data_IF_871918532371
#
_entry.id   IF_871918532371
#
_cell.length_a   1.000
_cell.length_b   1.000
_cell.length_c   1.000
_cell.angle_alpha   90.00
_cell.angle_beta   90.00
_cell.angle_gamma   90.00
#
_symmetry.space_group_name_H-M   'P 1'
#
loop_
_entity.id
_entity.type
_entity.pdbx_description
1 polymer ?
#
# COMPACT_ATOMS: atom_id res chain seq x y z
N UNK A 1 44.83 12.23 -19.48
CA UNK A 1 45.62 13.87 -19.36
C UNK A 1 47.52 13.34 -19.82
N UNK A 2 47.64 14.04 -20.96
CA UNK A 2 49.28 13.35 -20.86
C UNK A 2 49.83 14.29 -20.03
N UNK A 3 50.37 13.27 -19.28
CA UNK A 3 51.54 14.23 -18.46
C UNK A 3 52.81 13.96 -18.81
N UNK A 4 53.66 15.15 -19.20
CA UNK A 4 55.21 15.54 -19.76
C UNK A 4 56.14 15.66 -18.62
N UNK A 5 56.77 14.73 -18.43
CA UNK A 5 57.88 14.59 -17.62
C UNK A 5 59.04 15.12 -17.73
N UNK A 6 58.90 16.84 -17.16
CA UNK A 6 60.59 17.24 -17.99
C UNK A 6 61.70 16.80 -16.84
N UNK A 7 62.95 16.74 -17.38
CA UNK A 7 63.73 16.48 -16.43
C UNK A 7 64.60 17.69 -16.41
N UNK A 8 64.88 18.65 -15.57
CA UNK A 8 65.83 19.80 -15.30
C UNK A 8 67.00 19.37 -14.92
N UNK A 9 67.71 20.19 -16.58
CA UNK A 9 69.44 19.73 -16.50
C UNK A 9 69.92 21.26 -15.63
N UNK A 10 71.33 20.76 -14.75
CA UNK A 10 71.53 21.88 -14.36
C UNK A 10 73.08 22.75 -15.16
N UNK A 11 72.96 24.19 -15.70
CA UNK A 11 73.72 24.39 -16.60
C UNK A 11 75.46 23.91 -16.79
N UNK A 12 75.75 22.79 -17.04
CA UNK A 12 77.20 22.93 -17.51
C UNK A 12 78.04 21.47 -17.79
N UNK A 13 77.33 21.10 -18.47
CA UNK A 13 77.81 20.03 -19.23
C UNK A 13 76.77 19.67 -20.33
N UNK A 14 78.14 19.35 -21.60
CA UNK A 14 77.49 19.90 -22.84
C UNK A 14 76.50 18.58 -23.53
N UNK A 15 75.13 19.15 -24.39
CA UNK A 15 74.37 18.71 -25.15
C UNK A 15 74.43 16.90 -24.61
N UNK A 16 74.06 16.47 -23.97
CA UNK A 16 73.38 14.95 -24.11
C UNK A 16 71.41 15.40 -24.84
N UNK A 17 71.97 14.61 -25.54
CA UNK A 17 70.32 14.30 -26.55
C UNK A 17 69.12 13.84 -25.12
N UNK A 18 68.18 14.48 -24.91
CA UNK A 18 66.95 14.26 -24.11
C UNK A 18 66.69 13.29 -25.32
N UNK A 19 65.93 12.13 -24.73
CA UNK A 19 64.75 11.29 -24.82
C UNK A 19 63.42 11.85 -24.41
N UNK A 20 62.67 11.76 -25.05
CA UNK A 20 60.99 12.05 -24.98
C UNK A 20 60.29 11.03 -24.92
N UNK A 21 59.81 10.73 -23.80
CA UNK A 21 59.23 9.68 -23.66
C UNK A 21 57.88 10.06 -23.68
N UNK A 22 56.89 9.80 -24.85
CA UNK A 22 55.78 10.14 -24.41
C UNK A 22 55.08 8.33 -23.51
N UNK A 23 54.32 9.03 -22.13
CA UNK A 23 53.99 8.08 -21.27
C UNK A 23 52.16 8.10 -21.77
N UNK A 24 51.81 7.23 -22.58
CA UNK A 24 50.16 7.18 -22.64
C UNK A 24 49.47 6.25 -21.48
N UNK A 25 48.69 7.32 -20.77
CA UNK A 25 48.10 6.72 -19.47
C UNK A 25 46.63 6.21 -20.37
N UNK A 26 46.42 4.69 -20.28
CA UNK A 26 45.03 3.97 -20.52
C UNK A 26 44.51 4.59 -19.22
N UNK A 27 43.24 5.14 -19.80
CA UNK A 27 42.00 5.52 -18.85
C UNK A 27 41.83 4.28 -18.19
N UNK A 28 42.21 4.03 -16.70
CA UNK A 28 41.75 2.97 -16.23
C UNK A 28 40.30 2.51 -15.67
N UNK A 29 39.94 1.06 -16.78
CA UNK A 29 38.53 0.68 -16.61
C UNK A 29 38.19 1.09 -15.06
N UNK A 30 36.93 1.37 -14.60
CA UNK A 30 36.34 1.61 -13.39
C UNK A 30 35.14 1.05 -13.63
N UNK A 31 34.40 0.14 -12.73
CA UNK A 31 33.17 -0.31 -12.23
C UNK A 31 31.87 0.80 -12.63
N UNK A 32 31.15 0.64 -13.20
CA UNK A 32 30.20 1.26 -13.91
C UNK A 32 29.16 1.50 -12.27
N UNK A 33 28.98 2.76 -12.28
CA UNK A 33 28.25 3.06 -10.90
C UNK A 33 26.50 3.06 -11.83
N UNK A 34 25.81 2.39 -10.94
CA UNK A 34 24.32 2.18 -11.84
C UNK A 34 23.31 3.39 -11.49
N UNK A 35 22.70 3.88 -12.09
CA UNK A 35 20.99 4.82 -11.59
C UNK A 35 20.18 4.04 -12.01
N UNK A 36 18.73 4.88 -11.70
CA UNK A 36 17.65 3.93 -11.72
C UNK A 36 16.72 5.65 -12.49
N UNK A 37 15.76 5.26 -13.72
CA UNK A 37 15.40 6.25 -14.67
C UNK A 37 15.96 7.57 -14.86
N UNK A 38 17.06 7.92 -15.06
CA UNK A 38 17.96 9.05 -15.21
C UNK A 38 18.24 9.65 -13.85
N UNK A 39 17.60 9.44 -12.79
CA UNK A 39 18.17 10.45 -11.53
C UNK A 39 19.68 10.26 -11.23
N UNK A 40 21.09 10.69 -11.43
CA UNK A 40 22.06 10.29 -10.44
C UNK A 40 21.81 10.55 -9.40
N UNK A 41 22.46 10.21 -8.25
CA UNK A 41 22.56 10.52 -7.06
C UNK A 41 21.28 10.78 -6.21
N UNK A 42 20.48 10.20 -6.16
CA UNK A 42 19.03 10.54 -5.33
C UNK A 42 18.63 9.00 -5.33
N UNK A 43 17.72 8.37 -4.21
CA UNK A 43 17.05 7.36 -4.27
C UNK A 43 15.86 7.44 -5.03
N UNK A 44 15.51 6.89 -6.22
CA UNK A 44 14.71 7.00 -7.07
C UNK A 44 13.09 6.28 -7.02
N UNK A 45 12.09 6.93 -6.72
CA UNK A 45 11.32 5.96 -6.77
C UNK A 45 10.76 5.28 -7.78
N UNK A 46 10.34 4.14 -7.27
CA UNK A 46 9.71 3.46 -7.92
C UNK A 46 8.16 2.67 -7.32
N UNK A 47 7.39 1.82 -8.20
CA UNK A 47 6.50 1.18 -7.82
C UNK A 47 6.53 -0.20 -8.40
N UNK A 48 6.65 -1.38 -7.39
CA UNK A 48 6.32 -2.29 -7.44
C UNK A 48 5.11 -2.96 -8.40
N UNK A 49 5.50 -3.86 -9.54
CA UNK A 49 4.84 -4.48 -10.33
C UNK A 49 4.84 -3.25 -11.67
N UNK A 50 5.92 -1.86 -11.79
CA UNK A 50 5.92 -1.43 -13.16
C UNK A 50 7.72 -1.25 -13.40
N UNK A 51 7.38 -1.29 -14.67
CA UNK A 51 8.77 -1.11 -15.16
C UNK A 51 9.32 -0.16 -14.83
N UNK A 52 10.93 -0.46 -14.60
CA UNK A 52 12.00 0.99 -14.48
C UNK A 52 13.33 0.14 -15.30
N UNK A 53 14.22 1.48 -15.87
CA UNK A 53 15.37 1.20 -16.45
C UNK A 53 16.60 1.74 -15.31
N UNK A 54 17.79 0.25 -15.18
CA UNK A 54 18.48 0.54 -14.71
C UNK A 54 19.43 1.20 -15.64
N UNK A 55 20.35 2.43 -15.43
CA UNK A 55 21.26 2.70 -16.57
C UNK A 55 22.62 2.14 -16.00
N UNK A 56 23.55 2.07 -17.30
CA UNK A 56 25.17 1.68 -16.01
C UNK A 56 25.82 2.31 -17.79
N UNK A 57 26.91 2.89 -16.93
CA UNK A 57 28.04 4.00 -18.18
C UNK A 57 28.49 2.45 -19.06
N UNK A 58 28.29 2.74 -20.31
CA UNK A 58 28.87 1.95 -21.00
C UNK A 58 30.14 2.10 -21.03
N UNK A 59 30.99 1.57 -20.98
CA UNK A 59 32.46 1.30 -21.23
C UNK A 59 33.24 -0.05 -21.93
N UNK A 60 33.67 0.51 -22.86
CA UNK A 60 34.53 -0.65 -23.92
C UNK A 60 33.67 -1.59 -24.34
N UNK A 61 33.35 -3.19 -24.15
CA UNK A 61 33.31 -4.24 -24.05
C UNK A 61 33.00 -4.39 -22.88
N UNK A 62 32.73 -4.16 -21.87
CA UNK A 62 31.97 -4.31 -20.65
C UNK A 62 31.04 -4.61 -20.77
N UNK A 63 30.95 -5.97 -19.90
CA UNK A 63 29.15 -6.36 -19.89
C UNK A 63 28.96 -6.00 -18.05
N UNK A 64 27.41 -6.29 -17.62
CA UNK A 64 27.36 -5.78 -16.34
C UNK A 64 26.34 -7.14 -16.06
N UNK A 65 26.83 -7.44 -14.48
CA UNK A 65 25.64 -8.18 -13.65
C UNK A 65 25.17 -7.67 -12.77
N UNK A 66 23.59 -7.41 -13.02
CA UNK A 66 22.67 -6.52 -12.32
C UNK A 66 21.77 -7.37 -11.22
N UNK A 67 21.89 -7.05 -9.86
CA UNK A 67 21.19 -7.68 -9.22
C UNK A 67 20.50 -6.21 -8.24
N UNK A 68 19.17 -7.06 -7.40
CA UNK A 68 18.74 -6.27 -6.50
C UNK A 68 18.76 -6.91 -4.78
N UNK A 69 18.73 -6.04 -4.03
CA UNK A 69 18.49 -6.32 -2.67
C UNK A 69 17.22 -5.55 -1.73
N UNK A 70 16.43 -6.20 -1.21
CA UNK A 70 15.17 -5.53 -0.70
C UNK A 70 14.48 -6.47 0.24
N UNK A 71 14.56 -6.20 2.03
CA UNK A 71 14.68 -6.92 2.77
C UNK A 71 15.66 -7.53 2.78
N UNK A 72 14.84 -8.75 2.96
CA UNK A 72 15.40 -10.26 3.43
C UNK A 72 15.77 -10.63 1.81
N UNK A 73 14.87 -10.15 0.76
CA UNK A 73 15.20 -11.02 -0.65
C UNK A 73 16.19 -10.07 -1.33
N UNK A 74 16.68 -10.83 -2.40
CA UNK A 74 17.76 -10.37 -3.11
C UNK A 74 17.79 -11.52 -4.53
N UNK A 75 17.81 -11.02 -5.53
CA UNK A 75 18.14 -11.49 -6.94
C UNK A 75 18.80 -11.03 -7.61
N UNK A 76 18.93 -11.53 -9.19
CA UNK A 76 19.81 -11.49 -9.91
C UNK A 76 18.21 -10.87 -11.24
N UNK A 77 18.81 -9.40 -11.64
CA UNK A 77 17.99 -8.65 -12.45
C UNK A 77 18.05 -9.28 -13.89
N UNK A 78 19.75 -9.13 -14.17
CA UNK A 78 19.94 -9.26 -15.64
C UNK A 78 21.38 -9.61 -15.10
N UNK A 79 21.98 -10.40 -16.52
CA UNK A 79 23.47 -10.74 -16.60
C UNK A 79 23.73 -10.16 -18.10
N UNK A 80 24.99 -10.35 -18.34
CA UNK A 80 25.51 -9.64 -19.66
C UNK A 80 25.07 -8.35 -20.49
N UNK A 81 24.80 -7.56 -19.62
CA UNK A 81 24.02 -6.34 -19.64
C UNK A 81 25.21 -5.12 -20.10
N UNK A 82 25.34 -4.61 -21.59
CA UNK A 82 25.88 -3.56 -21.94
C UNK A 82 25.84 -2.33 -21.40
N UNK A 83 24.57 -1.79 -21.60
CA UNK A 83 24.07 -0.77 -20.65
C UNK A 83 23.16 -0.51 -20.13
N UNK A 84 21.69 -0.73 -20.51
CA UNK A 84 21.12 -0.49 -20.01
C UNK A 84 20.03 -1.67 -19.56
N UNK A 85 19.31 -2.00 -18.43
CA UNK A 85 18.50 -3.16 -18.15
C UNK A 85 16.92 -2.25 -18.01
N UNK A 86 15.74 -3.13 -18.28
CA UNK A 86 14.25 -2.96 -17.74
C UNK A 86 14.50 -4.32 -16.63
N UNK A 87 14.03 -3.60 -15.77
CA UNK A 87 13.83 -4.42 -14.53
C UNK A 87 12.15 -3.49 -14.06
N UNK A 88 11.03 -5.25 -13.89
CA UNK A 88 9.78 -5.03 -12.91
C UNK A 88 9.40 -5.42 -11.41
N UNK A 89 9.96 -4.65 -10.58
CA UNK A 89 10.39 -5.07 -9.44
C UNK A 89 8.86 -5.97 -8.65
N UNK A 90 8.93 -7.11 -8.51
CA UNK A 90 8.37 -8.14 -8.39
C UNK A 90 7.15 -7.40 -7.13
N UNK A 91 5.66 -7.59 -7.32
CA UNK A 91 5.05 -7.36 -5.78
C UNK A 91 5.33 -8.01 -4.86
N UNK A 92 5.90 -9.19 -5.06
CA UNK A 92 6.08 -10.05 -3.92
C UNK A 92 7.19 -9.56 -3.24
N UNK A 93 8.12 -8.45 -3.52
CA UNK A 93 8.84 -7.98 -2.34
C UNK A 93 8.04 -7.11 -1.49
N UNK A 94 6.83 -6.76 -1.50
CA UNK A 94 5.82 -5.80 -0.66
C UNK A 94 5.74 -6.64 0.56
N UNK A 95 6.13 -8.15 0.65
CA UNK A 95 5.96 -8.82 1.71
C UNK A 95 6.62 -8.40 2.49
N UNK A 96 8.11 -8.18 2.33
CA UNK A 96 8.62 -7.09 3.46
C UNK A 96 8.39 -5.70 4.09
N UNK A 97 7.55 -5.28 3.73
CA UNK A 97 6.81 -4.00 4.28
C UNK A 97 5.54 -4.54 4.20
N UNK A 98 4.96 -4.83 5.42
CA UNK A 98 3.15 -5.44 5.78
C UNK A 98 2.89 -3.96 6.10
N UNK A 99 3.64 -3.70 6.95
CA UNK A 99 3.45 -2.52 8.05
C UNK A 99 3.43 -1.02 7.58
N UNK A 100 4.20 -1.13 5.95
CA UNK A 100 4.37 0.52 5.68
C UNK A 100 4.47 0.50 4.37
N UNK A 101 3.88 1.66 3.47
CA UNK A 101 3.75 1.98 2.25
C UNK A 101 4.64 2.16 1.33
N UNK A 102 6.34 2.38 1.90
CA UNK A 102 6.96 2.61 1.30
C UNK A 102 8.49 1.46 1.85
N UNK A 103 9.22 1.17 1.44
CA UNK A 103 10.51 0.65 1.81
C UNK A 103 12.15 0.77 0.91
N UNK A 104 12.87 0.54 1.69
CA UNK A 104 14.24 1.27 0.60
C UNK A 104 14.78 -0.33 0.42
N UNK A 105 15.56 -0.10 -0.96
CA UNK A 105 16.23 -1.08 -1.29
C UNK A 105 17.67 -1.15 -2.35
N UNK A 106 18.26 -1.52 -2.57
CA UNK A 106 19.79 -1.49 -3.51
C UNK A 106 19.79 -2.26 -4.98
N UNK A 107 20.03 -1.21 -5.71
CA UNK A 107 20.59 -2.16 -7.05
C UNK A 107 22.32 -2.67 -7.05
N UNK A 108 22.79 -3.74 -6.75
CA UNK A 108 24.21 -3.44 -7.47
C UNK A 108 24.91 -4.18 -8.77
N UNK A 109 25.14 -3.32 -8.81
CA UNK A 109 26.19 -3.93 -10.25
C UNK A 109 27.79 -4.43 -10.07
N UNK A 110 27.78 -5.55 -10.83
CA UNK A 110 29.17 -6.51 -10.87
C UNK A 110 29.51 -5.88 -12.60
N UNK A 111 30.58 -5.12 -12.56
CA UNK A 111 31.23 -5.29 -14.00
C UNK A 111 32.31 -6.22 -14.43
N UNK A 112 32.20 -6.63 -15.75
CA UNK A 112 33.34 -7.98 -16.25
C UNK A 112 33.68 -6.82 -17.76
N UNK A 113 34.92 -7.62 -17.40
CA UNK A 113 35.73 -7.86 -19.13
C UNK A 113 36.02 -9.24 -18.92
N UNK A 114 35.21 -9.56 -20.61
CA UNK A 114 34.74 -11.34 -20.82
C UNK A 114 34.47 -11.58 -19.35
N UNK A 115 34.95 -12.83 -18.55
CA UNK A 115 35.19 -13.19 -17.56
C UNK A 115 35.85 -13.04 -16.40
N UNK A 116 36.42 -11.81 -16.86
CA UNK A 116 37.16 -10.88 -14.96
C UNK A 116 36.20 -9.77 -14.76
N UNK A 117 36.06 -9.68 -13.71
CA UNK A 117 35.37 -8.78 -12.64
C UNK A 117 36.23 -7.50 -12.18
N UNK A 118 35.98 -6.58 -13.20
CA UNK A 118 36.66 -5.40 -12.93
C UNK A 118 36.19 -4.46 -11.65
N UNK A 119 37.29 -4.35 -11.20
CA UNK A 119 36.86 -3.29 -9.45
C UNK A 119 35.91 -3.88 -8.88
N UNK A 120 35.61 -2.90 -7.73
CA UNK A 120 34.28 -3.02 -6.74
C UNK A 120 33.26 -3.04 -7.70
N UNK A 121 32.46 -3.46 -6.44
CA UNK A 121 30.76 -3.55 -7.01
C UNK A 121 30.33 -2.23 -6.95
N UNK A 122 29.39 -2.32 -7.53
CA UNK A 122 28.70 -0.35 -7.42
C UNK A 122 27.36 -0.53 -7.58
N UNK A 123 26.55 0.30 -6.63
CA UNK A 123 24.89 0.54 -5.76
C UNK A 123 24.53 1.75 -5.79
N UNK A 124 23.41 1.74 -5.81
CA UNK A 124 22.57 2.67 -6.06
C UNK A 124 21.28 2.08 -5.15
N UNK A 125 20.66 2.93 -4.50
CA UNK A 125 19.52 3.18 -3.48
C UNK A 125 18.44 3.45 -4.28
N UNK A 126 16.98 2.62 -3.60
CA UNK A 126 15.75 3.20 -4.12
C UNK A 126 14.50 2.80 -3.19
N UNK A 127 13.45 3.70 -3.23
CA UNK A 127 12.40 3.61 -2.55
C UNK A 127 11.40 2.71 -3.18
N UNK A 128 11.40 1.64 -3.18
CA UNK A 128 9.79 0.58 -3.71
C UNK A 128 8.81 1.01 -2.91
N UNK A 129 7.31 1.39 -3.94
CA UNK A 129 6.32 1.88 -3.54
C UNK A 129 4.81 1.05 -3.83
N UNK A 130 4.12 0.78 -3.26
CA UNK A 130 2.82 0.39 -3.22
C UNK A 130 2.07 0.54 -4.85
N UNK A 131 1.76 -0.66 -5.40
CA UNK A 131 1.09 0.15 -6.63
C UNK A 131 -0.08 0.62 -6.24
N UNK A 132 -0.99 1.11 -7.59
CA UNK A 132 -2.17 1.43 -7.25
C UNK A 132 -3.06 0.25 -6.74
N UNK A 133 -4.23 0.55 -6.14
CA UNK A 133 -5.16 -0.42 -6.19
C UNK A 133 -5.24 -0.67 -4.59
N UNK A 134 -4.25 -0.85 -3.78
CA UNK A 134 -3.09 -1.49 -2.32
C UNK A 134 -4.23 -1.68 -1.26
N UNK A 135 -4.90 -1.04 -1.57
CA UNK A 135 -5.92 -0.78 -0.21
C UNK A 135 -6.74 -2.06 0.08
N UNK A 136 -7.73 -2.31 1.35
CA UNK A 136 -8.23 -3.70 1.79
C UNK A 136 -9.32 -3.93 0.54
N UNK A 137 -9.79 -5.44 0.17
CA UNK A 137 -10.89 -5.62 -0.63
C UNK A 137 -12.05 -5.86 0.48
N UNK A 138 -13.18 -5.66 0.03
CA UNK A 138 -14.32 -5.77 0.93
C UNK A 138 -15.38 -6.64 0.18
N UNK A 139 -15.69 -7.48 0.19
CA UNK A 139 -16.38 -8.80 -0.90
C UNK A 139 -18.14 -7.98 -0.14
N UNK A 140 -19.25 -9.02 -0.32
CA UNK A 140 -20.14 -8.72 -0.64
C UNK A 140 -21.10 -8.63 0.88
N UNK A 141 -21.61 -7.68 1.28
CA UNK A 141 -21.82 -7.46 2.73
C UNK A 141 -23.29 -8.24 2.82
N UNK A 142 -23.71 -9.28 3.46
CA UNK A 142 -24.79 -9.82 3.89
C UNK A 142 -25.72 -9.04 5.31
N UNK A 143 -26.72 -8.77 5.26
CA UNK A 143 -27.42 -8.21 6.46
C UNK A 143 -28.56 -9.19 6.30
N UNK A 144 -28.41 -9.53 7.82
CA UNK A 144 -29.56 -10.63 8.39
C UNK A 144 -30.22 -10.27 9.35
N UNK A 145 -31.51 -10.10 9.05
CA UNK A 145 -33.16 -9.58 10.31
C UNK A 145 -32.63 -10.19 11.28
N UNK A 146 -32.26 -9.73 12.55
CA UNK A 146 -32.55 -10.13 14.33
C UNK A 146 -33.85 -10.39 14.61
N UNK A 147 -34.70 -9.13 14.56
CA UNK A 147 -35.86 -9.21 15.20
C UNK A 147 -36.39 -9.95 14.54
N UNK A 148 -37.40 -10.49 15.47
CA UNK A 148 -38.40 -11.13 14.93
C UNK A 148 -39.54 -10.79 14.15
N UNK A 149 -40.36 -10.01 14.77
CA UNK A 149 -41.53 -9.17 14.33
C UNK A 149 -40.66 -8.75 12.54
N UNK A 150 -39.96 -8.18 12.52
CA UNK A 150 -39.47 -7.50 11.18
C UNK A 150 -39.20 -8.54 10.58
N UNK A 151 -38.34 -9.43 10.87
CA UNK A 151 -37.95 -11.04 10.13
C UNK A 151 -39.07 -11.42 9.57
N UNK A 152 -40.53 -12.20 10.62
CA UNK A 152 -41.25 -12.19 9.93
C UNK A 152 -42.70 -11.80 9.01
N UNK A 153 -41.99 -10.19 8.87
CA UNK A 153 -42.91 -8.90 7.73
C UNK A 153 -41.88 -9.37 6.33
N UNK A 154 -40.85 -8.97 6.52
CA UNK A 154 -39.68 -8.54 5.95
C UNK A 154 -38.50 -8.45 6.31
N UNK A 155 -37.68 -9.42 5.95
CA UNK A 155 -36.57 -9.82 6.38
C UNK A 155 -35.15 -8.59 5.87
N UNK A 156 -35.75 -7.91 4.12
CA UNK A 156 -34.79 -7.55 3.47
C UNK A 156 -35.13 -5.37 3.68
N UNK A 157 -35.82 -5.48 4.87
CA UNK A 157 -35.87 -3.97 5.23
C UNK A 157 -35.42 -3.70 6.76
N UNK A 158 -35.21 -2.19 6.37
CA UNK A 158 -34.35 -1.62 7.37
C UNK A 158 -36.04 -0.63 8.64
N UNK A 159 -36.21 -1.25 9.45
CA UNK A 159 -37.24 -0.23 10.59
C UNK A 159 -36.71 0.68 11.90
N UNK A 160 -37.03 1.83 11.75
CA UNK A 160 -36.44 2.62 12.70
C UNK A 160 -36.36 2.39 14.09
N UNK A 161 -35.11 2.28 14.83
CA UNK A 161 -35.53 1.87 16.36
C UNK A 161 -35.78 0.37 16.60
N UNK A 162 -36.54 -0.38 15.57
CA UNK A 162 -36.41 -2.03 15.54
C UNK A 162 -36.17 -2.79 15.39
N UNK A 163 -35.43 -2.79 13.90
CA UNK A 163 -34.50 -3.37 13.58
C UNK A 163 -32.92 -3.78 14.10
N UNK A 164 -32.71 -4.72 14.48
CA UNK A 164 -31.43 -5.44 14.60
C UNK A 164 -30.55 -6.10 13.42
N UNK A 165 -29.76 -6.01 13.17
CA UNK A 165 -29.04 -6.71 11.95
C UNK A 165 -27.85 -7.08 12.23
N UNK A 166 -27.50 -8.16 12.03
CA UNK A 166 -26.29 -9.02 11.93
C UNK A 166 -25.52 -8.81 10.46
N UNK A 167 -24.63 -8.17 10.72
CA UNK A 167 -23.62 -7.35 9.19
C UNK A 167 -22.44 -8.61 9.50
N UNK A 168 -22.50 -9.41 8.30
CA UNK A 168 -21.34 -9.84 7.86
C UNK A 168 -20.98 -10.06 5.97
N UNK A 169 -19.01 -9.70 6.56
CA UNK A 169 -18.51 -9.08 5.59
C UNK A 169 -17.21 -9.95 5.71
N UNK A 170 -17.04 -10.68 4.05
CA UNK A 170 -15.61 -10.57 3.93
C UNK A 170 -14.44 -9.75 4.20
N UNK A 171 -13.28 -9.57 4.86
CA UNK A 171 -12.28 -8.34 4.11
C UNK A 171 -11.42 -9.22 4.00
N UNK A 172 -10.63 -8.96 3.20
CA UNK A 172 -8.92 -8.90 2.72
C UNK A 172 -8.09 -8.11 2.68
N UNK A 173 -6.91 -8.07 3.10
CA UNK A 173 -5.42 -7.33 2.72
C UNK A 173 -4.76 -7.58 1.60
N UNK A 174 -4.07 -6.54 1.37
CA UNK A 174 -3.26 -6.94 -0.07
C UNK A 174 -2.34 -6.84 0.11
N UNK A 175 -1.05 -7.69 -0.46
CA UNK A 175 0.55 -7.80 -0.53
C UNK A 175 1.08 -8.22 0.96
N UNK A 176 0.36 -9.31 1.66
CA UNK A 176 0.84 -9.48 3.45
C UNK A 176 0.42 -8.88 4.27
N UNK A 177 -0.05 -6.94 3.24
CA UNK A 177 -0.58 -6.83 5.06
C UNK A 177 -2.23 -7.40 5.24
N UNK A 178 -1.82 -6.89 7.09
CA UNK A 178 -2.93 -7.43 7.81
C UNK A 178 -4.07 -6.65 7.63
N UNK A 179 -5.28 -7.02 8.17
CA UNK A 179 -6.42 -5.98 8.86
C UNK A 179 -6.65 -5.77 9.58
N UNK A 180 -6.54 -4.37 10.19
CA UNK A 180 -6.37 -3.86 11.36
C UNK A 180 -7.70 -3.49 12.22
N UNK A 181 -8.65 -3.20 11.53
CA UNK A 181 -9.91 -2.95 11.33
C UNK A 181 -11.06 -2.81 10.61
N UNK A 182 -12.08 -3.38 10.70
CA UNK A 182 -12.93 -3.34 10.00
C UNK A 182 -14.62 -2.95 10.74
N UNK A 183 -15.03 -1.36 10.29
CA UNK A 183 -16.24 -0.86 10.95
C UNK A 183 -17.57 -1.36 10.11
N UNK A 184 -18.86 -1.09 10.65
CA UNK A 184 -20.15 -0.69 9.83
C UNK A 184 -20.63 0.41 10.54
N UNK A 185 -21.08 1.22 9.69
CA UNK A 185 -21.14 2.71 10.97
C UNK A 185 -20.75 3.43 11.67
N UNK A 186 -19.48 2.88 12.13
CA UNK A 186 -18.37 2.92 13.16
C UNK A 186 -18.14 2.09 13.96
N UNK A 187 -19.41 1.42 14.13
CA UNK A 187 -19.15 0.02 14.89
C UNK A 187 -18.39 -0.85 14.65
N UNK A 188 -17.33 -1.42 15.50
CA UNK A 188 -16.71 -2.57 15.04
C UNK A 188 -16.78 -3.98 15.09
N UNK A 189 -16.39 -4.59 13.75
CA UNK A 189 -16.81 -5.88 13.61
C UNK A 189 -15.96 -7.08 13.83
N UNK A 190 -16.56 -7.80 14.51
CA UNK A 190 -15.31 -9.10 15.16
C UNK A 190 -14.76 -9.73 13.92
N UNK A 191 -13.61 -10.29 13.94
CA UNK A 191 -12.90 -11.32 12.70
C UNK A 191 -13.48 -12.33 12.99
N UNK A 192 -13.90 -13.57 11.96
CA UNK A 192 -13.77 -14.30 11.94
C UNK A 192 -13.84 -15.51 10.98
N UNK A 193 -11.87 -15.75 11.09
CA UNK A 193 -11.53 -16.30 9.52
C UNK A 193 -11.34 -15.62 8.32
N UNK A 194 -11.33 -14.06 8.33
CA UNK A 194 -11.62 -13.41 7.70
C UNK A 194 -12.50 -12.85 6.77
N UNK A 195 -13.80 -13.34 7.59
CA UNK A 195 -15.26 -12.31 7.30
C UNK A 195 -15.74 -12.04 8.94
N UNK A 196 -15.74 -10.83 8.90
CA UNK A 196 -16.18 -9.86 10.14
C UNK A 196 -17.64 -9.33 10.02
N UNK A 197 -18.13 -9.67 11.40
CA UNK A 197 -19.25 -10.03 11.66
C UNK A 197 -19.42 -8.82 13.06
N UNK A 198 -20.97 -7.96 13.28
CA UNK A 198 -21.37 -7.41 13.96
C UNK A 198 -22.57 -7.04 13.77
N UNK A 199 -23.64 -6.73 15.21
CA UNK A 199 -24.97 -6.25 15.32
C UNK A 199 -24.76 -4.75 15.27
N UNK A 200 -25.95 -4.33 14.25
CA UNK A 200 -25.90 -2.83 13.84
C UNK A 200 -27.40 -2.74 14.55
N UNK A 201 -27.58 -1.58 15.20
CA UNK A 201 -28.74 -1.25 15.72
C UNK A 201 -29.11 0.20 15.48
N UNK A 202 -30.72 0.67 15.64
CA UNK A 202 -30.81 2.00 16.17
C UNK A 202 -30.53 2.81 14.45
N UNK A 203 -30.49 2.35 13.53
CA UNK A 203 -30.43 2.88 12.28
C UNK A 203 -31.35 4.33 11.69
N UNK A 204 -31.01 5.42 11.61
CA UNK A 204 -31.45 6.64 10.93
C UNK A 204 -31.60 6.71 9.54
N UNK A 205 -31.63 5.64 8.69
CA UNK A 205 -31.22 5.16 7.37
C UNK A 205 -31.05 3.67 7.04
N UNK A 206 -31.24 3.60 5.76
CA UNK A 206 -31.31 1.96 4.77
C UNK A 206 -29.60 1.37 4.92
N UNK A 207 -28.81 2.29 4.50
CA UNK A 207 -27.47 2.18 4.13
C UNK A 207 -26.60 1.71 5.40
N UNK A 208 -25.51 0.51 5.11
CA UNK A 208 -24.84 -0.03 6.02
C UNK A 208 -23.45 0.27 5.90
N UNK A 209 -22.60 1.69 6.08
CA UNK A 209 -21.07 1.91 5.92
C UNK A 209 -20.30 1.21 6.23
N UNK A 210 -19.71 -0.11 5.46
CA UNK A 210 -18.43 -1.04 5.81
C UNK A 210 -17.33 -0.03 5.46
N UNK A 211 -16.63 -0.09 6.48
CA UNK A 211 -14.88 0.88 6.27
C UNK A 211 -14.02 -0.35 6.70
N UNK A 212 -12.70 -0.48 5.95
CA UNK A 212 -11.93 -1.51 6.18
C UNK A 212 -10.55 -0.63 6.51
N UNK A 213 -9.47 -0.92 7.05
CA UNK A 213 -8.28 -0.38 7.52
C UNK A 213 -7.45 -1.36 7.56
N UNK A 214 -6.01 -1.25 6.64
CA UNK A 214 -5.01 -2.23 7.03
C UNK A 214 -3.96 -2.14 7.25
N UNK A 215 -2.97 -2.80 7.73
CA UNK A 215 -2.04 -2.64 9.19
C UNK A 215 -0.65 -1.50 8.32
N UNK A 216 -1.18 -0.88 7.05
CA UNK A 216 -0.33 0.26 6.82
C UNK A 216 -1.31 1.31 6.24
N UNK A 217 -2.16 1.38 7.03
CA UNK A 217 -2.98 2.46 7.26
C UNK A 217 -4.20 2.64 6.14
N UNK A 218 -3.89 2.34 5.08
CA UNK A 218 -4.59 1.70 3.94
C UNK A 218 -6.13 1.79 3.88
N UNK A 219 -6.89 2.53 3.51
CA UNK A 219 -8.75 2.44 3.66
C UNK A 219 -10.20 2.18 2.48
N UNK A 220 -10.77 1.31 2.70
CA UNK A 220 -11.03 0.91 1.57
C UNK A 220 -12.74 1.73 2.28
N UNK A 221 -13.46 1.34 1.27
CA UNK A 221 -15.09 1.72 1.76
C UNK A 221 -16.19 0.98 0.86
N UNK A 222 -17.03 0.39 1.83
CA UNK A 222 -18.37 0.14 0.54
C UNK A 222 -19.73 0.03 1.07
N UNK A 223 -20.99 0.25 0.70
CA UNK A 223 -22.20 0.04 1.12
C UNK A 223 -22.95 -0.89 1.02
N UNK A 224 -24.02 -1.36 1.67
CA UNK A 224 -25.01 -2.11 1.54
C UNK A 224 -26.82 -1.24 1.70
N UNK A 225 -27.40 -1.13 1.10
CA UNK A 225 -28.47 -0.32 1.10
C UNK A 225 -29.75 -1.40 1.39
N UNK A 226 -30.46 -1.05 2.16
CA UNK A 226 -31.53 -1.54 2.03
C UNK A 226 -32.96 -0.80 2.29
N UNK A 227 -34.53 -0.78 1.67
CA UNK A 227 -35.50 -0.09 2.05
C UNK A 227 -35.42 0.23 3.95
N UNK A 228 -36.09 1.45 3.58
CA UNK A 228 -35.82 1.86 5.26
C UNK A 228 -36.92 2.59 5.19
N UNK A 229 -37.52 2.16 6.86
CA UNK A 229 -39.06 2.51 7.11
C UNK A 229 -39.28 3.25 8.42
N UNK A 230 -39.48 4.53 8.59
CA UNK A 230 -39.52 4.94 9.68
C UNK A 230 -40.56 4.75 10.82
N UNK A 231 -40.10 4.50 12.11
CA UNK A 231 -40.85 3.92 12.76
C UNK A 231 -41.39 5.03 14.12
N UNK A 232 -42.13 6.07 14.47
CA UNK A 232 -42.60 6.17 15.89
C UNK A 232 -43.49 5.51 16.76
N UNK A 233 -42.69 6.13 17.81
CA UNK A 233 -43.00 4.33 18.98
C UNK A 233 -44.43 5.26 19.19
N UNK A 234 -45.40 4.28 19.13
CA UNK A 234 -46.92 4.46 19.69
C UNK A 234 -47.02 5.21 21.41
N UNK A 235 -47.30 5.89 21.10
CA UNK A 235 -47.44 6.84 22.63
C UNK A 235 -49.22 6.96 23.11
N UNK A 236 -49.42 6.12 24.27
CA UNK A 236 -50.57 6.63 24.67
C UNK A 236 -50.60 7.24 25.91
N UNK A 237 -51.55 8.42 26.33
CA UNK A 237 -51.68 9.44 27.50
C UNK A 237 -53.18 9.04 27.99
N UNK A 238 -53.23 8.62 28.72
CA UNK A 238 -54.79 8.27 29.57
C UNK A 238 -55.04 9.38 30.46
N UNK A 239 -56.08 10.05 30.58
CA UNK A 239 -56.34 10.87 32.07
C UNK A 239 -57.50 10.53 32.09
N UNK A 240 -57.98 10.04 33.77
CA UNK A 240 -59.55 9.91 34.31
C UNK A 240 -59.71 11.12 35.17
N UNK A 241 -60.76 11.30 34.62
CA UNK A 241 -61.54 12.45 35.32
C UNK A 241 -62.82 12.63 35.89
N UNK A 242 -63.23 12.56 37.15
CA UNK A 242 -64.00 12.49 37.63
C UNK A 242 -65.14 13.23 37.49
N UNK A 243 -66.25 13.33 37.13
CA UNK A 243 -67.21 14.30 36.83
C UNK A 243 -67.49 15.37 38.20
N UNK A 244 -67.75 14.58 39.74
CA UNK A 244 -67.71 15.21 40.34
C UNK A 244 -67.21 14.63 41.55
N UNK A 245 -67.15 15.13 42.88
CA UNK A 245 -66.30 14.45 44.25
C UNK A 245 -67.01 13.45 44.46
N UNK A 246 -68.17 13.47 43.83
CA UNK A 246 -69.21 12.31 44.90
C UNK A 246 -69.51 11.26 43.88
N UNK A 247 -69.20 11.67 43.00
CA UNK A 247 -69.96 10.74 41.27
C UNK A 247 -68.49 9.56 41.49
N UNK A 248 -69.61 8.39 41.35
CA UNK A 248 -68.63 6.94 40.80
C UNK A 248 -68.27 6.86 39.47
N UNK A 249 -68.73 7.70 38.98
CA UNK A 249 -68.61 7.68 37.51
C UNK A 249 -67.28 8.59 36.97
N UNK A 250 -66.91 8.55 36.19
CA UNK A 250 -65.73 8.90 35.16
C UNK A 250 -65.30 8.66 33.65
N UNK A 251 -64.72 10.14 33.26
CA UNK A 251 -64.06 9.77 32.22
C UNK A 251 -63.22 9.55 31.45
N UNK A 252 -62.73 8.46 30.99
CA UNK A 252 -60.78 8.22 30.88
C UNK A 252 -60.88 9.10 28.91
N UNK A 253 -60.23 9.72 29.21
CA UNK A 253 -59.95 10.33 27.92
C UNK A 253 -58.22 9.90 27.56
N UNK A 254 -58.67 9.01 26.02
CA UNK A 254 -57.14 7.86 25.70
C UNK A 254 -56.78 8.93 24.22
N UNK A 255 -55.62 9.50 24.62
CA UNK A 255 -55.16 10.04 23.07
C UNK A 255 -53.43 9.26 23.04
N UNK A 256 -53.88 8.67 21.49
CA UNK A 256 -53.08 8.42 20.72
C UNK A 256 -52.35 8.68 19.34
N UNK A 257 -51.60 8.51 18.75
CA UNK A 257 -51.76 8.72 17.43
C UNK A 257 -52.29 7.32 16.70
N UNK A 258 -52.78 7.63 15.23
CA UNK A 258 -53.66 6.18 14.58
C UNK A 258 -52.07 5.81 13.43
#
# INVERSE_FOLDING_TARGET
>A
GMATVGSYYSSGYGNMPYEEFTLTLTKIARASQPSINTYPGNSPDITAGTACTIHMNKQANFTHKVSYWFGNKKGTIATGVVDNCSWTPPTSLLDQIPNASTGSGTISVETYSGSTKIGETKSCGFTLHLPNNSEPTIGTITLTEQHAGVKAKNANVTVQQISKKLVSVPVSAKYSASIKTVTCDGVTLSNNNGTYTGYISNKSNGTYKITATDSRGLQSSNAAEQTFYEYDKPFITAALKRESETSAEGTLSVNGPY
#
